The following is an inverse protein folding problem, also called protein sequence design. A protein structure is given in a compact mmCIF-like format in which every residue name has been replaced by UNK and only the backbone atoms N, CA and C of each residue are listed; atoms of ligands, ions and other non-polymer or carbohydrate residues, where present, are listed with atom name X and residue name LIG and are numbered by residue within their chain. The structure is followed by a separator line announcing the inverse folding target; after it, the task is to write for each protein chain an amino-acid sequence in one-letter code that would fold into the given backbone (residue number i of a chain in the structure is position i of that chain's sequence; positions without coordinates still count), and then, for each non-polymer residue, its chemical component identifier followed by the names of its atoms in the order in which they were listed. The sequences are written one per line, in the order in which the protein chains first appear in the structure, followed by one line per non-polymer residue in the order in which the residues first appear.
data_IF_444180142278
#
_entry.id   IF_444180142278
#
_cell.length_a   1.000
_cell.length_b   1.000
_cell.length_c   1.000
_cell.angle_alpha   90.00
_cell.angle_beta   90.00
_cell.angle_gamma   90.00
#
_symmetry.space_group_name_H-M   'P 1'
#
loop_
_entity.id
_entity.type
_entity.pdbx_description
1 polymer ?
#
# COMPACT_ATOMS: atom_id res chain seq x y z
N UNK A 1 -13.39 -14.46 17.18
CA UNK A 1 -13.57 -12.57 16.04
C UNK A 1 -11.93 -12.82 15.97
N UNK A 2 -11.92 -13.39 15.22
CA UNK A 2 -9.90 -13.70 14.98
C UNK A 2 -9.56 -11.99 14.04
N UNK A 3 -8.95 -11.04 15.23
CA UNK A 3 -8.27 -9.59 14.26
C UNK A 3 -6.91 -10.63 13.50
N UNK A 4 -6.91 -10.93 12.00
CA UNK A 4 -6.11 -11.40 11.09
C UNK A 4 -4.61 -9.83 11.58
N UNK A 5 -3.70 -9.90 11.91
CA UNK A 5 -2.88 -8.18 11.91
C UNK A 5 -2.80 -8.27 10.84
N UNK A 6 -3.45 -7.82 9.53
CA UNK A 6 -3.06 -7.09 8.08
C UNK A 6 -2.86 -6.28 8.55
N UNK A 7 -1.74 -5.95 7.38
CA UNK A 7 -0.91 -4.35 7.43
C UNK A 7 -2.16 -3.91 6.35
N UNK A 8 -2.81 -3.39 6.48
CA UNK A 8 -3.97 -3.02 5.50
C UNK A 8 -4.22 -1.73 5.56
N UNK A 9 -4.48 -0.52 4.99
CA UNK A 9 -4.41 0.96 5.03
C UNK A 9 -6.18 1.07 4.52
N UNK A 10 -6.85 1.94 4.72
CA UNK A 10 -8.06 2.88 4.58
C UNK A 10 -8.08 3.59 4.87
N UNK A 11 -8.84 4.27 4.10
CA UNK A 11 -9.28 5.93 3.18
C UNK A 11 -10.52 5.88 3.96
N UNK A 12 -10.92 7.17 5.16
CA UNK A 12 -11.95 7.34 5.44
C UNK A 12 -12.80 8.67 4.85
N UNK A 13 -12.26 9.21 3.96
CA UNK A 13 -12.66 10.00 3.15
C UNK A 13 -13.24 9.86 1.72
N UNK A 14 -12.80 8.66 0.89
CA UNK A 14 -13.07 8.63 -0.14
C UNK A 14 -13.59 6.79 -0.38
N UNK A 15 -13.01 5.82 0.67
CA UNK A 15 -12.95 4.53 0.87
C UNK A 15 -12.41 3.49 0.09
N UNK A 16 -11.16 4.22 -0.29
CA UNK A 16 -10.01 2.93 -0.76
C UNK A 16 -9.30 2.35 0.66
N UNK A 17 -9.19 1.13 0.32
CA UNK A 17 -8.13 0.50 0.82
C UNK A 17 -7.35 -0.79 -0.33
N UNK A 18 -6.59 -1.08 0.43
CA UNK A 18 -5.29 -2.15 0.34
C UNK A 18 -4.13 -2.16 1.09
N UNK A 19 -3.05 -2.71 0.60
CA UNK A 19 -1.72 -2.76 1.40
C UNK A 19 -0.71 -1.60 0.60
N UNK A 20 0.59 -1.51 1.22
CA UNK A 20 1.38 -1.01 0.65
C UNK A 20 1.80 -0.40 -0.40
N UNK A 21 1.57 -1.70 -0.97
CA UNK A 21 2.18 -1.65 -2.26
C UNK A 21 0.65 -0.90 -3.12
N UNK A 22 -0.26 -1.38 -2.98
CA UNK A 22 -1.94 -0.14 -3.66
C UNK A 22 -1.56 1.33 -3.53
N UNK A 23 -0.72 1.63 -1.92
CA UNK A 23 -0.96 2.88 -1.45
C UNK A 23 -0.15 3.46 -2.27
N UNK A 24 1.35 3.23 -2.89
CA UNK A 24 2.37 3.92 -3.54
C UNK A 24 1.44 4.29 -5.21
N UNK A 25 1.05 2.84 -5.34
CA UNK A 25 0.63 2.87 -7.13
C UNK A 25 -0.70 3.55 -6.61
N UNK A 26 -1.12 4.31 -5.91
CA UNK A 26 -2.12 5.38 -5.82
C UNK A 26 -1.88 6.53 -6.14
N UNK A 27 -0.76 6.60 -5.09
CA UNK A 27 -0.28 8.33 -4.32
C UNK A 27 0.53 8.71 -5.61
N UNK A 28 1.59 7.72 -6.08
CA UNK A 28 2.84 8.02 -7.03
C UNK A 28 2.25 7.59 -8.17
N UNK A 29 0.98 6.79 -8.47
CA UNK A 29 0.96 6.73 -9.58
C UNK A 29 1.40 6.10 -11.08
N UNK A 30 2.28 4.86 -10.24
CA UNK A 30 3.45 4.39 -10.37
C UNK A 30 2.35 3.09 -11.09
N UNK A 31 3.58 1.73 -11.61
CA UNK A 31 2.90 0.73 -11.84
C UNK A 31 3.44 -0.50 -10.51
N UNK A 32 2.98 -1.76 -10.39
CA UNK A 32 3.35 -2.08 -9.36
C UNK A 32 4.54 -2.67 -9.35
N UNK A 33 5.49 -2.83 -10.17
CA UNK A 33 6.86 -3.29 -10.27
C UNK A 33 7.96 -1.57 -9.79
N UNK A 34 7.14 -0.79 -9.79
CA UNK A 34 7.74 0.53 -10.12
C UNK A 34 6.98 0.58 -8.38
N UNK A 35 6.79 0.42 -8.17
CA UNK A 35 6.14 0.47 -6.32
C UNK A 35 6.98 -0.64 -5.61
N UNK A 36 6.93 -1.59 -6.27
CA UNK A 36 7.90 -2.70 -5.10
C UNK A 36 9.12 -1.81 -5.22
N UNK A 37 9.91 -1.65 -6.44
CA UNK A 37 11.18 -1.09 -6.59
C UNK A 37 11.63 0.29 -5.17
N UNK A 38 10.60 0.68 -5.51
CA UNK A 38 10.81 2.31 -3.94
C UNK A 38 10.76 1.65 -2.71
N UNK A 39 9.57 1.21 -2.75
CA UNK A 39 9.67 0.04 -1.33
C UNK A 39 11.04 -0.21 -0.99
N UNK A 40 11.46 -1.33 -1.72
CA UNK A 40 13.23 -2.07 -1.76
C UNK A 40 13.64 -0.66 -1.06
N UNK A 41 13.81 0.04 -1.94
CA UNK A 41 14.99 1.03 -1.34
C UNK A 41 15.10 1.48 -0.05
N UNK A 42 14.03 1.72 0.66
CA UNK A 42 13.50 2.16 2.31
C UNK A 42 13.59 1.20 2.70
N UNK A 43 14.27 0.24 1.98
CA UNK A 43 14.83 -0.55 3.66
C UNK A 43 15.93 -1.03 4.16
N UNK A 44 16.67 -0.11 3.84
CA UNK A 44 18.40 -0.11 4.21
C UNK A 44 18.50 1.19 4.97
#
# INVERSE_FOLDING_TARGET
MGYSSENLWQCFGCGAAGDVIRFVELIDKVTFPEAVSQLMADSS
#
